data_IF_252871903335
#
_entry.id   IF_252871903335
#
_cell.length_a   1.000
_cell.length_b   1.000
_cell.length_c   1.000
_cell.angle_alpha   90.00
_cell.angle_beta   90.00
_cell.angle_gamma   90.00
#
_symmetry.space_group_name_H-M   'P 1'
#
loop_
_entity.id
_entity.type
_entity.pdbx_description
1 polymer ?
#
# COMPACT_ATOMS: atom_id res chain seq x y z
N UNK A 1 -3.16 -31.49 -32.27
CA UNK A 1 -3.85 -30.11 -32.10
C UNK A 1 -3.89 -29.70 -30.58
N UNK A 2 -3.07 -29.21 -29.66
CA UNK A 2 -3.55 -29.17 -28.01
C UNK A 2 -3.78 -27.79 -28.04
N UNK A 3 -4.64 -27.67 -27.46
CA UNK A 3 -5.72 -26.09 -27.32
C UNK A 3 -5.00 -25.93 -25.78
N UNK A 4 -4.35 -24.62 -25.95
CA UNK A 4 -3.53 -23.99 -25.03
C UNK A 4 -4.50 -23.69 -23.80
N UNK A 5 -4.75 -23.64 -22.91
CA UNK A 5 -5.68 -23.12 -21.69
C UNK A 5 -4.86 -21.87 -21.07
N UNK A 6 -5.35 -21.06 -21.87
CA UNK A 6 -4.62 -19.56 -21.18
C UNK A 6 -5.14 -19.47 -20.08
N UNK A 7 -4.22 -19.24 -18.84
CA UNK A 7 -4.52 -19.31 -17.38
C UNK A 7 -4.58 -17.49 -17.61
N UNK A 8 -6.16 -17.66 -17.38
CA UNK A 8 -6.01 -16.22 -16.99
C UNK A 8 -5.83 -15.80 -15.04
N UNK A 9 -5.28 -15.61 -14.74
CA UNK A 9 -5.04 -15.36 -13.38
C UNK A 9 -6.25 -13.82 -12.94
N UNK A 10 -6.68 -13.89 -12.91
CA UNK A 10 -7.62 -13.28 -12.61
C UNK A 10 -7.75 -12.72 -10.43
N UNK A 11 -6.62 -12.56 -9.99
CA UNK A 11 -6.70 -12.02 -8.53
C UNK A 11 -7.34 -10.78 -8.64
N UNK A 12 -9.01 -10.59 -8.99
CA UNK A 12 -9.70 -10.15 -7.92
C UNK A 12 -10.25 -10.73 -6.81
N UNK A 13 -9.86 -10.29 -5.89
CA UNK A 13 -10.54 -10.35 -4.40
C UNK A 13 -11.74 -9.35 -4.61
N UNK A 14 -12.46 -9.72 -5.41
CA UNK A 14 -13.96 -9.35 -5.81
C UNK A 14 -14.39 -10.76 -6.01
N UNK A 15 -14.90 -11.39 -4.74
CA UNK A 15 -15.71 -12.66 -4.39
C UNK A 15 -15.66 -13.02 -5.74
N UNK A 16 -15.05 -14.47 -5.69
CA UNK A 16 -15.15 -15.10 -7.29
C UNK A 16 -16.68 -16.57 -6.25
N UNK A 17 -17.75 -15.45 -6.35
CA UNK A 17 -18.86 -16.57 -6.29
C UNK A 17 -18.96 -16.94 -8.31
N UNK A 18 -18.09 -18.30 -8.00
CA UNK A 18 -18.51 -19.02 -9.39
C UNK A 18 -20.22 -18.79 -8.91
N UNK A 19 -20.66 -19.21 -10.26
CA UNK A 19 -22.31 -19.18 -10.01
C UNK A 19 -22.12 -20.16 -10.77
N UNK A 20 -22.83 -21.17 -9.60
CA UNK A 20 -23.63 -22.48 -10.17
C UNK A 20 -24.84 -21.46 -10.44
N UNK A 21 -25.27 -21.84 -11.84
CA UNK A 21 -26.62 -20.96 -12.05
C UNK A 21 -28.00 -21.59 -11.13
N UNK A 22 -28.14 -21.68 -10.39
CA UNK A 22 -29.41 -21.41 -9.64
C UNK A 22 -29.99 -19.89 -9.08
N UNK A 23 -31.48 -19.83 -9.48
CA UNK A 23 -31.85 -18.95 -9.71
C UNK A 23 -32.16 -17.97 -8.16
N UNK A 24 -31.39 -18.72 -6.73
CA UNK A 24 -31.99 -18.14 -5.88
C UNK A 24 -30.35 -17.83 -5.01
N UNK A 25 -30.36 -16.31 -4.70
CA UNK A 25 -28.94 -15.97 -3.56
C UNK A 25 -29.48 -16.38 -2.28
N UNK A 26 -28.00 -17.01 -1.82
CA UNK A 26 -28.24 -17.90 -0.45
C UNK A 26 -27.28 -16.93 0.17
N UNK A 27 -27.64 -15.75 1.31
CA UNK A 27 -26.29 -15.46 2.20
C UNK A 27 -25.41 -16.32 2.12
N UNK A 28 -24.34 -15.81 2.35
CA UNK A 28 -23.10 -16.45 2.82
C UNK A 28 -21.81 -15.55 3.36
N UNK A 29 -20.30 -16.30 3.92
CA UNK A 29 -19.26 -15.89 4.38
C UNK A 29 -18.56 -16.52 3.56
N UNK A 30 -17.39 -15.62 3.41
CA UNK A 30 -15.96 -15.75 3.12
C UNK A 30 -14.54 -15.67 3.98
N UNK A 31 -14.28 -16.22 4.07
CA UNK A 31 -12.73 -16.24 4.68
C UNK A 31 -11.25 -16.55 3.99
N UNK A 32 -11.04 -15.31 4.24
CA UNK A 32 -8.97 -15.94 3.33
C UNK A 32 -8.61 -14.77 4.29
N UNK A 33 -6.80 -14.82 3.42
CA UNK A 33 -5.81 -14.04 4.19
C UNK A 33 -4.88 -14.36 3.90
N UNK A 34 -3.41 -14.18 4.35
CA UNK A 34 -2.39 -13.90 3.54
C UNK A 34 -0.98 -13.95 4.76
N UNK A 35 -0.18 -14.76 4.91
CA UNK A 35 1.23 -14.22 5.57
C UNK A 35 2.14 -14.46 4.72
N UNK A 36 3.65 -13.33 5.60
CA UNK A 36 5.05 -13.50 5.14
C UNK A 36 5.91 -13.53 6.71
N UNK A 37 6.90 -14.24 5.92
CA UNK A 37 8.07 -14.26 7.17
C UNK A 37 9.33 -13.72 6.15
N UNK A 38 9.98 -12.98 6.80
CA UNK A 38 11.32 -12.02 6.12
C UNK A 38 12.74 -12.52 6.99
N UNK A 39 13.15 -12.30 6.15
CA UNK A 39 14.87 -12.49 6.62
C UNK A 39 15.62 -11.55 6.16
N UNK A 40 16.15 -10.44 6.74
CA UNK A 40 17.27 -9.17 6.27
C UNK A 40 18.03 -9.30 6.66
N UNK A 41 19.01 -9.25 6.10
CA UNK A 41 20.37 -8.31 6.55
C UNK A 41 21.03 -7.12 5.34
N UNK A 42 21.19 -6.32 6.41
CA UNK A 42 21.39 -5.08 5.85
C UNK A 42 23.19 -4.44 6.28
N UNK A 43 23.81 -3.97 5.51
CA UNK A 43 25.00 -3.39 6.18
C UNK A 43 25.23 -2.25 4.95
N UNK A 44 26.10 -0.97 5.80
CA UNK A 44 26.44 -0.18 5.51
C UNK A 44 27.90 -0.11 4.83
N UNK A 45 28.75 0.34 4.51
CA UNK A 45 30.00 0.29 4.11
C UNK A 45 30.77 -1.02 5.13
N UNK A 46 32.05 -0.70 6.16
CA UNK A 46 32.33 -1.59 6.84
C UNK A 46 31.71 -1.49 7.71
N UNK A 47 30.57 -1.56 7.96
CA UNK A 47 29.63 -1.23 9.59
C UNK A 47 29.29 -3.35 9.84
N UNK A 48 29.35 -3.36 11.08
CA UNK A 48 28.93 -4.53 11.05
C UNK A 48 27.14 -4.77 10.35
N UNK A 49 26.94 -6.10 9.93
CA UNK A 49 25.97 -6.38 9.29
C UNK A 49 25.09 -6.44 10.59
N UNK A 50 23.77 -5.68 9.91
CA UNK A 50 22.51 -6.49 11.27
C UNK A 50 21.76 -7.21 10.27
N UNK A 51 21.28 -8.15 11.04
CA UNK A 51 20.25 -9.11 10.66
C UNK A 51 18.88 -9.32 11.13
N UNK A 52 18.05 -9.53 10.49
CA UNK A 52 16.79 -9.85 11.23
C UNK A 52 15.68 -10.87 10.61
N UNK A 53 15.37 -11.93 11.38
CA UNK A 53 14.46 -12.53 10.82
C UNK A 53 13.25 -12.44 11.92
N UNK A 54 11.69 -12.27 10.77
CA UNK A 54 10.98 -11.68 11.33
C UNK A 54 9.37 -12.51 10.24
N UNK A 55 8.37 -12.76 11.20
CA UNK A 55 7.38 -13.49 10.78
C UNK A 55 6.14 -12.04 10.98
N UNK A 56 6.35 -11.14 9.62
CA UNK A 56 6.55 -9.95 9.50
C UNK A 56 4.22 -9.31 9.60
N UNK A 57 3.91 -10.27 9.12
CA UNK A 57 2.13 -9.91 9.43
C UNK A 57 1.43 -11.03 9.11
N UNK A 58 0.39 -11.38 9.88
CA UNK A 58 -0.87 -12.39 9.31
C UNK A 58 -2.09 -11.76 9.08
N UNK A 59 -2.67 -11.49 8.51
CA UNK A 59 -3.64 -11.18 8.14
C UNK A 59 -4.94 -12.10 7.68
N UNK A 60 -6.14 -12.04 8.06
CA UNK A 60 -7.10 -12.29 8.34
C UNK A 60 -8.37 -11.89 7.50
N UNK A 61 -9.17 -12.14 5.96
CA UNK A 61 -9.85 -11.52 5.49
C UNK A 61 -11.22 -11.71 5.57
N UNK A 62 -11.75 -11.13 6.56
CA UNK A 62 -13.75 -12.04 6.45
C UNK A 62 -14.87 -11.01 5.76
N UNK A 63 -15.59 -11.34 5.26
CA UNK A 63 -16.61 -11.33 4.17
C UNK A 63 -17.97 -12.20 4.33
N UNK A 64 -19.02 -11.43 4.22
CA UNK A 64 -20.35 -11.40 4.35
C UNK A 64 -21.03 -11.08 3.40
N UNK A 65 -21.78 -11.98 2.10
CA UNK A 65 -22.82 -11.41 1.39
C UNK A 65 -24.02 -11.31 2.14
N UNK A 66 -24.83 -10.16 2.02
CA UNK A 66 -26.27 -9.86 2.47
C UNK A 66 -27.31 -10.63 1.45
N UNK A 67 -26.94 -9.98 0.63
CA UNK A 67 -27.53 -10.38 -0.67
C UNK A 67 -26.77 -10.24 -2.01
N UNK A 68 -27.35 -10.19 -3.56
CA UNK A 68 -26.65 -10.42 -4.43
C UNK A 68 -26.15 -8.97 -4.73
N UNK A 69 -26.83 -7.37 -4.05
CA UNK A 69 -25.89 -6.52 -4.12
C UNK A 69 -25.24 -5.77 -3.07
N UNK A 70 -25.39 -6.25 -1.79
CA UNK A 70 -25.10 -6.11 -0.51
C UNK A 70 -23.68 -6.78 0.09
N UNK A 71 -22.60 -6.07 0.50
CA UNK A 71 -21.67 -7.12 1.42
C UNK A 71 -21.51 -6.47 2.38
N UNK A 72 -20.34 -7.44 3.33
CA UNK A 72 -19.40 -6.70 4.01
C UNK A 72 -18.21 -7.19 3.67
N UNK A 73 -17.25 -6.40 3.97
CA UNK A 73 -15.31 -6.69 3.74
C UNK A 73 -14.95 -6.28 5.19
N UNK A 74 -14.02 -7.14 5.55
CA UNK A 74 -12.87 -6.70 6.83
C UNK A 74 -11.62 -7.17 6.17
N UNK A 75 -10.87 -6.70 6.92
CA UNK A 75 -9.07 -7.04 7.04
C UNK A 75 -8.48 -6.73 8.16
N UNK A 76 -8.45 -7.34 8.70
CA UNK A 76 -7.61 -7.66 10.21
C UNK A 76 -6.28 -7.82 10.16
N UNK A 77 -5.30 -7.24 10.56
CA UNK A 77 -3.90 -7.41 10.41
C UNK A 77 -3.30 -7.13 11.65
N UNK A 78 -2.17 -8.71 12.45
CA UNK A 78 -1.32 -8.95 13.32
C UNK A 78 0.04 -8.66 12.63
N UNK A 79 0.67 -7.67 12.77
CA UNK A 79 1.88 -7.36 12.50
C UNK A 79 3.27 -8.14 14.00
N UNK A 80 4.04 -8.42 13.61
CA UNK A 80 5.36 -9.06 14.35
C UNK A 80 4.91 -10.05 14.91
N UNK A 81 3.65 -11.32 14.87
CA UNK A 81 3.50 -12.06 15.50
C UNK A 81 3.20 -12.10 16.98
N UNK A 82 2.99 -10.31 17.46
CA UNK A 82 3.02 -10.40 19.26
C UNK A 82 2.60 -8.83 19.75
N UNK A 83 1.29 -8.64 20.05
CA UNK A 83 0.66 -7.94 20.54
C UNK A 83 0.96 -7.87 21.82
N UNK A 84 1.92 -7.14 22.83
CA UNK A 84 2.32 -6.94 23.81
C UNK A 84 1.39 -5.61 24.74
N UNK A 85 0.68 -5.51 25.11
CA UNK A 85 -0.48 -3.93 25.84
C UNK A 85 1.23 -3.21 26.20
N UNK A 86 0.94 -2.27 26.33
CA UNK A 86 2.46 -1.54 26.56
C UNK A 86 2.08 -1.60 28.04
N UNK A 87 2.97 -2.27 29.06
CA UNK A 87 3.51 -1.95 30.36
C UNK A 87 3.78 -0.50 30.22
N UNK A 88 3.76 0.27 30.71
CA UNK A 88 3.76 1.83 31.03
C UNK A 88 4.90 1.66 32.02
N UNK A 89 5.62 1.28 32.40
CA UNK A 89 6.80 1.31 33.47
C UNK A 89 6.83 2.63 33.54
N UNK A 90 6.43 3.40 34.71
CA UNK A 90 6.28 4.81 35.41
C UNK A 90 7.49 5.77 35.40
N UNK A 91 9.04 4.59 35.42
CA UNK A 91 9.93 4.97 35.49
C UNK A 91 11.52 5.61 34.25
N UNK A 92 10.30 5.44 33.11
CA UNK A 92 10.97 6.13 32.20
C UNK A 92 12.62 5.39 31.50
N UNK A 93 12.97 4.36 31.93
CA UNK A 93 13.94 3.85 31.40
C UNK A 93 13.86 2.39 30.93
N UNK A 94 12.75 2.04 30.65
CA UNK A 94 12.51 0.89 29.50
C UNK A 94 12.94 0.96 27.96
N UNK A 95 13.95 0.70 27.63
CA UNK A 95 14.67 1.06 26.16
C UNK A 95 13.21 0.19 25.26
N UNK A 96 12.63 -1.07 25.72
CA UNK A 96 12.07 -2.13 25.16
C UNK A 96 10.86 -1.85 24.36
N UNK A 97 9.98 -0.91 24.60
CA UNK A 97 8.99 -0.46 23.98
C UNK A 97 8.72 -0.47 22.46
N UNK A 98 10.02 -0.75 22.07
CA UNK A 98 10.31 -0.62 20.18
C UNK A 98 9.57 -2.61 19.82
N UNK A 99 9.41 -3.40 20.73
CA UNK A 99 9.31 -5.16 20.14
C UNK A 99 7.85 -4.99 20.26
N UNK A 100 6.86 -4.44 20.05
CA UNK A 100 5.62 -4.64 20.14
C UNK A 100 5.08 -4.86 18.93
N UNK A 101 4.42 -6.07 18.18
CA UNK A 101 3.53 -5.82 16.80
C UNK A 101 2.08 -5.06 16.88
N UNK A 102 1.50 -4.72 15.86
CA UNK A 102 0.28 -3.95 15.65
C UNK A 102 -0.58 -4.92 15.33
N UNK A 103 -2.18 -4.77 15.93
CA UNK A 103 -2.95 -4.99 15.31
C UNK A 103 -4.05 -3.95 15.43
N UNK A 104 -3.96 -4.08 13.75
CA UNK A 104 -5.14 -2.90 13.04
C UNK A 104 -5.78 -3.62 12.23
N UNK A 105 -7.37 -3.15 12.30
CA UNK A 105 -8.18 -2.59 11.20
C UNK A 105 -8.31 -2.27 9.87
N UNK A 106 -7.40 -2.71 9.14
CA UNK A 106 -7.45 -2.05 7.66
C UNK A 106 -8.40 -1.61 6.37
N UNK A 107 -9.46 -2.95 6.49
CA UNK A 107 -10.48 -2.96 6.04
C UNK A 107 -11.93 -3.15 7.11
N UNK A 108 -12.82 -2.07 7.07
CA UNK A 108 -14.08 -2.96 7.85
C UNK A 108 -14.93 -2.12 6.98
N UNK A 109 -15.83 -2.03 5.76
CA UNK A 109 -16.75 -1.77 4.79
C UNK A 109 -18.08 -2.75 4.30
N UNK A 110 -19.10 -1.76 4.29
CA UNK A 110 -20.29 -2.44 3.65
C UNK A 110 -19.97 -1.87 1.80
N UNK A 111 -20.47 -2.67 0.95
CA UNK A 111 -20.39 -2.43 0.28
C UNK A 111 -22.09 -3.07 -0.61
N UNK A 112 -22.12 -1.60 -2.08
CA UNK A 112 -23.01 -2.07 -2.49
C UNK A 112 -23.08 -2.03 -3.89
N UNK A 113 -23.25 -3.12 -4.98
CA UNK A 113 -22.71 -2.65 -5.74
C UNK A 113 -24.04 -3.05 -6.82
N UNK A 114 -23.98 -2.76 -8.27
CA UNK A 114 -24.24 -3.02 -9.61
C UNK A 114 -23.52 -3.38 -10.67
N UNK A 115 -24.20 -3.92 -11.95
CA UNK A 115 -22.98 -4.10 -12.48
C UNK A 115 -22.01 -3.06 -13.19
N UNK A 116 -22.58 -1.63 -12.90
CA UNK A 116 -21.97 -0.58 -13.92
C UNK A 116 -21.35 0.37 -12.49
N UNK A 117 -22.24 0.73 -11.47
CA UNK A 117 -21.70 1.44 -9.86
C UNK A 117 -21.84 0.70 -8.89
N UNK A 118 -20.93 0.95 -7.94
CA UNK A 118 -20.66 0.48 -6.42
C UNK A 118 -20.69 1.37 -5.85
N UNK A 119 -20.95 1.42 -4.49
CA UNK A 119 -21.21 2.59 -2.99
C UNK A 119 -20.37 1.36 -2.23
N UNK A 120 -18.95 1.89 -1.31
CA UNK A 120 -18.47 1.24 -0.53
C UNK A 120 -18.48 2.42 1.02
N UNK A 121 -18.71 2.26 2.59
CA UNK A 121 -18.65 3.11 3.56
C UNK A 121 -18.19 2.30 4.76
N UNK A 122 -17.61 3.02 5.45
CA UNK A 122 -16.67 1.92 6.83
C UNK A 122 -15.61 2.47 6.51
N UNK A 123 -14.18 1.69 7.26
CA UNK A 123 -12.99 1.96 6.69
C UNK A 123 -12.91 1.49 5.46
N UNK A 124 -12.19 2.13 4.84
CA UNK A 124 -11.72 1.90 3.55
C UNK A 124 -10.10 2.22 2.78
N UNK A 125 -9.23 1.77 1.86
CA UNK A 125 -8.77 2.28 1.39
C UNK A 125 -8.88 3.15 0.30
N UNK A 126 -7.82 4.44 0.13
CA UNK A 126 -7.77 5.09 -1.31
C UNK A 126 -7.42 4.66 -2.05
N UNK A 127 -7.86 4.40 -3.35
CA UNK A 127 -6.84 4.17 -4.46
C UNK A 127 -5.77 5.08 -5.31
N UNK A 128 -4.38 4.82 -4.49
CA UNK A 128 -3.54 5.19 -4.78
C UNK A 128 -2.54 4.48 -4.88
N UNK A 129 -2.02 4.77 -6.11
CA UNK A 129 -0.74 3.73 -6.86
C UNK A 129 -1.44 2.20 -7.20
N UNK A 130 -0.27 1.46 -7.37
CA UNK A 130 -0.34 -0.07 -7.51
C UNK A 130 -0.97 -0.83 -6.25
N UNK A 131 0.32 -0.34 -5.46
CA UNK A 131 0.16 -1.35 -4.07
C UNK A 131 -0.70 -0.87 -2.74
N UNK A 132 -0.66 0.35 -2.60
CA UNK A 132 -1.77 0.28 -1.78
C UNK A 132 -3.17 -0.43 -0.91
N UNK A 133 -3.89 -0.57 -2.80
CA UNK A 133 -5.28 -1.99 -2.93
C UNK A 133 -4.88 -2.91 -2.92
N UNK A 134 -3.78 -3.29 -3.52
CA UNK A 134 -2.88 -5.01 -3.61
C UNK A 134 -2.08 -5.14 -2.77
N UNK A 135 -1.40 -5.06 -1.81
CA UNK A 135 -0.32 -4.98 -0.85
C UNK A 135 0.13 -6.64 -0.79
N UNK A 136 -0.50 -7.96 -0.86
CA UNK A 136 -0.42 -9.38 -0.68
C UNK A 136 0.68 -9.65 -1.18
N UNK A 137 1.60 -9.85 -0.44
CA UNK A 137 2.93 -10.74 -0.44
C UNK A 137 3.13 -11.51 -2.25
N UNK A 138 2.27 -12.18 -2.30
CA UNK A 138 2.39 -13.01 -3.82
C UNK A 138 1.90 -12.26 -4.96
N UNK A 139 1.37 -11.17 -4.94
CA UNK A 139 1.50 -10.32 -5.68
C UNK A 139 2.47 -9.00 -6.37
N UNK A 140 3.76 -8.99 -5.55
CA UNK A 140 4.48 -8.32 -6.22
C UNK A 140 6.08 -9.17 -5.74
N UNK A 141 7.03 -8.47 -6.77
CA UNK A 141 7.90 -9.25 -6.83
C UNK A 141 9.28 -9.59 -5.51
N UNK A 142 9.31 -8.54 -5.21
CA UNK A 142 10.54 -8.35 -4.21
C UNK A 142 9.99 -8.77 -2.75
N UNK A 143 10.69 -8.78 -1.81
CA UNK A 143 10.66 -9.57 -0.37
C UNK A 143 10.04 -8.32 0.29
N UNK A 144 10.43 -7.22 0.28
CA UNK A 144 9.74 -5.71 0.89
C UNK A 144 9.03 -5.18 0.09
N UNK A 145 8.31 -4.21 0.14
CA UNK A 145 7.38 -3.55 -0.59
C UNK A 145 8.72 -2.38 -1.73
N UNK A 146 7.96 -2.04 -2.70
CA UNK A 146 9.19 -0.62 -2.95
C UNK A 146 9.10 0.24 -1.69
N UNK A 147 10.50 0.98 -1.68
CA UNK A 147 10.23 1.71 -0.49
C UNK A 147 9.60 3.10 -1.53
N UNK A 148 9.87 3.40 -2.60
CA UNK A 148 8.82 4.39 -2.96
C UNK A 148 7.10 4.43 -3.15
N UNK A 149 6.82 3.00 -2.81
CA UNK A 149 5.51 2.82 -2.19
C UNK A 149 5.13 3.00 -0.39
N UNK A 150 6.16 2.97 0.00
CA UNK A 150 5.82 3.55 1.24
C UNK A 150 6.02 4.71 1.65
N UNK A 151 7.34 5.82 1.18
CA UNK A 151 7.67 7.01 1.68
C UNK A 151 6.70 7.91 0.85
N UNK A 152 6.58 8.01 -0.77
CA UNK A 152 6.03 8.92 -1.70
C UNK A 152 4.66 8.77 -1.74
N UNK A 153 4.13 7.12 -1.89
CA UNK A 153 2.54 6.59 -1.71
C UNK A 153 2.58 6.28 -0.41
N UNK A 154 2.10 6.45 0.12
CA UNK A 154 1.93 5.88 1.61
C UNK A 154 0.87 4.01 1.88
N UNK A 155 1.54 3.34 1.37
CA UNK A 155 0.79 2.47 1.34
C UNK A 155 0.55 1.83 2.59
N UNK A 156 -0.54 1.07 2.97
CA UNK A 156 -1.37 0.65 4.10
C UNK A 156 -1.85 1.63 4.44
N UNK A 157 -2.57 3.20 3.74
CA UNK A 157 -3.30 3.95 3.83
C UNK A 157 -4.60 3.71 4.13
N UNK A 158 -5.26 3.37 5.19
CA UNK A 158 -6.86 3.48 4.88
C UNK A 158 -6.92 4.21 6.06
N UNK A 159 -8.43 4.41 6.49
CA UNK A 159 -9.49 5.37 6.74
C UNK A 159 -10.77 5.56 6.91
N UNK A 160 -11.34 6.25 7.99
CA UNK A 160 -13.03 6.11 8.23
C UNK A 160 -13.23 7.11 6.66
N UNK A 161 -14.39 6.25 6.13
CA UNK A 161 -14.64 7.16 4.44
C UNK A 161 -15.91 6.59 3.79
N UNK A 162 -16.06 7.17 2.79
CA UNK A 162 -16.98 6.50 1.49
C UNK A 162 -16.32 6.12 0.06
N UNK A 163 -16.50 5.92 -0.46
CA UNK A 163 -16.60 5.71 -2.15
C UNK A 163 -17.64 5.56 -2.68
N UNK A 164 -17.42 5.99 -4.07
CA UNK A 164 -18.20 5.64 -5.13
C UNK A 164 -17.35 5.24 -6.39
N UNK A 165 -17.62 3.88 -7.10
CA UNK A 165 -16.85 3.25 -8.05
C UNK A 165 -17.89 2.74 -9.10
N UNK A 166 -16.86 2.60 -10.70
CA UNK A 166 -17.77 2.26 -11.43
C UNK A 166 -17.18 1.49 -12.60
N UNK A 167 -17.37 0.74 -13.32
CA UNK A 167 -16.43 0.27 -14.48
C UNK A 167 -17.04 0.37 -15.87
N UNK A 168 -16.62 1.00 -16.78
CA UNK A 168 -17.07 0.88 -18.28
C UNK A 168 -15.82 1.01 -19.27
N UNK A 169 -16.14 0.43 -19.89
CA UNK A 169 -15.63 -0.05 -21.65
C UNK A 169 -14.48 -0.48 -21.06
N UNK A 170 -13.93 -1.07 -20.41
CA UNK A 170 -12.72 -1.35 -19.75
C UNK A 170 -11.96 -0.32 -18.58
N UNK A 171 -12.35 1.00 -18.42
CA UNK A 171 -11.75 1.93 -17.36
C UNK A 171 -12.92 1.63 -16.34
N UNK A 172 -11.90 1.52 -15.52
CA UNK A 172 -12.33 1.48 -13.80
C UNK A 172 -12.08 2.94 -13.58
N UNK A 173 -13.13 3.57 -12.59
CA UNK A 173 -12.98 4.82 -11.96
C UNK A 173 -13.39 4.59 -10.36
N UNK A 174 -12.61 5.66 -9.55
CA UNK A 174 -13.17 5.69 -8.60
C UNK A 174 -13.26 7.32 -7.78
N UNK A 175 -14.00 7.49 -6.73
CA UNK A 175 -14.11 9.03 -6.13
C UNK A 175 -14.26 8.55 -4.87
N UNK A 176 -12.95 8.76 -3.97
CA UNK A 176 -13.44 9.18 -1.88
C UNK A 176 -13.00 9.93 -1.56
N UNK A 177 -13.90 10.09 -0.39
CA UNK A 177 -13.96 11.00 0.55
C UNK A 177 -12.98 10.23 1.94
N UNK A 178 -11.77 10.31 2.67
CA UNK A 178 -11.72 10.09 3.80
C UNK A 178 -11.60 11.44 4.97
N UNK A 179 -11.59 10.19 6.27
CA UNK A 179 -10.71 10.86 7.65
C UNK A 179 -9.82 12.00 7.15
N UNK A 180 -9.97 13.47 7.92
CA UNK A 180 -8.90 13.76 8.41
C UNK A 180 -7.32 13.50 8.14
N UNK A 181 -6.32 13.80 7.67
CA UNK A 181 -4.82 13.19 8.34
C UNK A 181 -4.64 14.74 9.50
N UNK A 182 -3.22 14.07 10.11
CA UNK A 182 -2.77 15.16 11.23
C UNK A 182 -1.73 15.90 10.33
N UNK A 183 -2.07 17.12 10.11
CA UNK A 183 -1.42 17.93 9.72
C UNK A 183 0.27 18.10 10.70
N UNK A 184 0.29 17.79 11.64
CA UNK A 184 1.43 17.74 12.39
C UNK A 184 2.67 17.30 12.30
N UNK A 185 1.92 15.86 11.89
CA UNK A 185 2.81 14.50 11.42
C UNK A 185 3.06 14.50 9.69
N UNK A 186 2.53 15.51 9.01
CA UNK A 186 3.42 15.37 7.79
C UNK A 186 4.22 16.97 7.38
N UNK A 187 5.43 16.34 6.49
CA UNK A 187 6.88 16.82 6.57
C UNK A 187 6.96 16.19 5.53
N UNK A 188 8.02 14.80 6.00
CA UNK A 188 8.94 13.78 4.75
C UNK A 188 7.85 13.49 4.21
N UNK A 189 7.34 13.12 3.45
CA UNK A 189 6.08 12.41 2.64
C UNK A 189 4.70 12.80 3.73
N UNK A 190 3.53 12.46 2.82
CA UNK A 190 2.17 12.19 3.65
C UNK A 190 1.96 11.30 5.21
N UNK A 191 2.67 9.86 5.03
CA UNK A 191 2.76 8.53 5.32
C UNK A 191 2.32 9.00 7.19
N UNK A 192 2.95 10.14 7.23
CA UNK A 192 2.68 10.14 9.35
C UNK A 192 1.56 10.81 9.62
N UNK A 193 0.88 11.31 8.62
CA UNK A 193 -0.67 11.66 9.30
C UNK A 193 -1.72 11.27 8.87
N UNK A 194 -1.43 9.64 8.56
CA UNK A 194 -2.49 8.96 8.29
C UNK A 194 -2.83 8.38 9.33
N UNK A 195 -4.61 8.92 9.82
CA UNK A 195 -5.20 8.57 11.35
C UNK A 195 -5.21 7.50 11.25
N UNK A 196 -5.29 6.02 10.91
CA UNK A 196 -6.03 5.15 10.34
C UNK A 196 -7.34 4.44 11.31
N UNK A 197 -7.82 5.38 11.06
CA UNK A 197 -9.48 5.22 11.49
C UNK A 197 -9.63 5.51 13.00
N UNK A 198 -8.49 5.76 13.55
CA UNK A 198 -8.48 6.33 15.24
C UNK A 198 -9.08 7.59 15.78
N UNK A 199 -10.32 8.03 15.96
CA UNK A 199 -10.71 8.85 16.37
C UNK A 199 -10.49 10.40 15.41
N UNK A 200 -10.18 10.06 14.34
CA UNK A 200 -10.11 11.57 13.27
C UNK A 200 -10.92 12.11 13.18
N UNK A 201 -10.80 13.31 12.66
CA UNK A 201 -11.25 14.61 12.16
C UNK A 201 -11.97 14.44 11.40
N UNK A 202 -12.86 15.30 10.50
CA UNK A 202 -13.22 15.03 9.35
C UNK A 202 -13.38 16.63 8.91
N UNK A 203 -12.53 18.32 8.97
CA UNK A 203 -13.04 19.14 8.49
C UNK A 203 -12.80 19.54 7.33
N UNK A 204 -12.00 18.92 6.54
CA UNK A 204 -11.45 18.67 5.16
C UNK A 204 -11.62 17.90 4.25
N UNK A 205 -11.56 16.50 5.25
CA UNK A 205 -11.55 15.20 4.55
C UNK A 205 -10.45 15.44 3.26
N UNK A 206 -9.95 13.74 3.32
CA UNK A 206 -8.73 13.81 1.71
C UNK A 206 -9.90 13.26 0.93
N UNK A 207 -9.82 13.64 -0.47
CA UNK A 207 -10.74 13.72 -1.35
C UNK A 207 -9.63 12.83 -2.32
N UNK A 208 -9.81 11.84 -2.71
CA UNK A 208 -9.30 10.96 -3.96
C UNK A 208 -10.18 10.58 -4.95
N UNK A 209 -9.45 10.71 -5.94
CA UNK A 209 -10.09 10.17 -7.29
C UNK A 209 -9.11 9.52 -8.40
N UNK A 210 -9.32 8.09 -8.63
CA UNK A 210 -8.72 7.11 -9.82
C UNK A 210 -9.49 6.82 -10.59
N UNK A 211 -8.37 6.26 -11.80
CA UNK A 211 -8.67 6.36 -12.83
C UNK A 211 -7.96 4.91 -13.75
N UNK A 212 -8.28 3.66 -14.02
CA UNK A 212 -7.48 2.88 -14.57
C UNK A 212 -8.00 2.34 -15.67
N UNK A 213 -7.46 2.07 -16.76
CA UNK A 213 -8.01 1.27 -17.77
C UNK A 213 -7.23 -0.16 -17.80
N UNK A 214 -8.36 -1.69 -18.46
CA UNK A 214 -7.59 -2.70 -18.43
C UNK A 214 -8.08 -3.38 -19.02
N UNK A 215 -8.56 -2.91 -20.34
CA UNK A 215 -9.21 -3.40 -21.65
C UNK A 215 -8.14 -4.01 -22.36
N UNK A 216 -7.06 -4.23 -22.30
CA UNK A 216 -6.19 -4.83 -22.79
C UNK A 216 -5.14 -5.81 -21.83
N UNK A 217 -5.49 -7.17 -22.56
CA UNK A 217 -4.83 -8.63 -21.74
C UNK A 217 -3.67 -8.28 -21.06
N UNK A 218 -3.79 -8.38 -19.46
CA UNK A 218 -2.32 -8.79 -19.17
C UNK A 218 -1.92 -6.51 -18.75
N UNK A 219 -2.49 -6.18 -19.13
CA UNK A 219 -1.96 -4.83 -19.57
C UNK A 219 -3.36 -3.81 -18.38
N UNK A 220 -2.96 -2.59 -17.03
CA UNK A 220 -3.12 -2.10 -16.72
C UNK A 220 -2.49 -0.59 -16.96
N UNK A 221 -2.66 0.48 -17.02
CA UNK A 221 -2.54 1.65 -16.97
C UNK A 221 -3.72 3.16 -16.27
N UNK A 222 -2.65 3.41 -15.40
CA UNK A 222 -3.94 4.01 -14.57
C UNK A 222 -3.26 5.60 -13.92
N UNK A 223 -4.01 6.15 -13.09
CA UNK A 223 -3.38 6.99 -12.27
C UNK A 223 -4.36 7.57 -11.59
N UNK A 224 -4.14 8.24 -10.24
CA UNK A 224 -4.68 8.79 -9.24
C UNK A 224 -4.16 10.38 -9.08
N UNK A 225 -5.54 11.21 -8.15
CA UNK A 225 -5.05 12.41 -7.81
C UNK A 225 -5.79 12.57 -6.45
N UNK A 226 -5.28 13.08 -5.29
CA UNK A 226 -5.48 12.95 -3.74
C UNK A 226 -5.16 14.36 -3.46
N UNK A 227 -6.39 15.23 -2.67
CA UNK A 227 -6.05 16.30 -2.14
C UNK A 227 -5.99 16.92 -1.13
N UNK A 228 -6.02 17.11 -0.01
CA UNK A 228 -6.61 17.57 1.38
C UNK A 228 -5.65 18.90 1.85
N UNK A 229 -6.49 19.24 2.65
CA UNK A 229 -5.84 20.48 3.69
C UNK A 229 -6.06 19.77 4.81
N UNK A 230 -4.62 19.54 5.65
CA UNK A 230 -4.90 18.76 6.63
C UNK A 230 -4.70 19.52 8.19
N UNK A 231 -5.45 19.27 8.47
CA UNK A 231 -5.75 20.59 10.39
C UNK A 231 -4.43 19.95 10.99
N UNK A 232 -3.76 21.55 11.57
CA UNK A 232 -2.82 20.67 12.68
C UNK A 232 -3.21 21.24 13.71
N UNK A 233 -2.42 20.70 14.97
CA UNK A 233 -3.09 20.91 16.96
C UNK A 233 -3.39 22.36 16.30
N UNK A 234 -2.67 23.54 15.70
CA UNK A 234 -2.96 24.92 15.91
C UNK A 234 -4.44 25.13 15.17
N UNK A 235 -5.29 24.60 14.48
CA UNK A 235 -6.76 24.35 14.38
C UNK A 235 -7.72 24.48 14.75
N UNK A 236 -7.53 23.97 15.87
CA UNK A 236 -7.80 23.02 17.27
C UNK A 236 -7.66 23.85 18.58
N UNK A 237 -6.46 25.09 18.60
CA UNK A 237 -6.30 25.86 19.50
C UNK A 237 -7.66 27.35 20.08
N UNK A 238 -7.21 27.05 21.27
CA UNK A 238 -8.52 28.23 21.80
C UNK A 238 -8.23 28.81 22.99
N UNK A 239 -8.78 29.94 23.28
CA UNK A 239 -8.68 30.59 24.44
C UNK A 239 -8.94 30.21 25.15
N UNK A 240 -8.57 31.05 26.52
CA UNK A 240 -8.82 30.69 28.29
C UNK A 240 -10.42 30.52 27.90
N UNK A 241 -11.35 30.82 27.58
CA UNK A 241 -12.58 31.27 27.57
C UNK A 241 -13.13 30.15 26.02
N UNK A 242 -12.27 29.28 25.44
CA UNK A 242 -12.76 28.33 24.30
C UNK A 242 -13.30 28.73 23.32
N UNK A 243 -12.62 30.14 23.38
CA UNK A 243 -12.92 30.38 21.96
C UNK A 243 -12.07 30.42 20.80
N UNK A 244 -12.10 29.64 19.52
CA UNK A 244 -11.29 29.32 18.48
C UNK A 244 -10.24 30.53 18.53
N UNK A 245 -9.15 30.65 19.11
CA UNK A 245 -8.13 31.76 18.14
C UNK A 245 -7.70 31.82 16.70
N UNK A 246 -7.68 30.80 16.26
CA UNK A 246 -7.10 30.67 14.95
C UNK A 246 -8.40 31.38 13.67
N UNK A 247 -7.89 32.46 13.22
CA UNK A 247 -8.18 33.57 11.94
C UNK A 247 -7.95 32.92 10.86
N UNK A 248 -7.27 31.73 10.24
CA UNK A 248 -7.21 31.49 8.88
C UNK A 248 -6.66 30.21 8.77
N UNK A 249 -7.87 29.19 8.74
CA UNK A 249 -7.73 27.91 8.27
C UNK A 249 -6.76 27.51 7.84
N UNK A 250 -6.44 28.15 6.89
CA UNK A 250 -5.37 27.89 5.89
C UNK A 250 -4.15 27.87 6.67
N UNK A 251 -3.53 28.85 7.33
CA UNK A 251 -2.58 29.11 7.93
C UNK A 251 -2.38 27.74 8.83
N UNK A 252 -3.08 27.48 9.42
CA UNK A 252 -3.46 26.40 10.73
C UNK A 252 -3.79 24.89 10.10
N UNK A 253 -3.03 24.97 8.05
CA UNK A 253 -3.42 23.36 7.80
C UNK A 253 -2.07 23.36 6.99
N UNK A 254 -1.15 22.06 6.96
CA UNK A 254 -0.62 22.02 5.78
C UNK A 254 -1.75 20.83 4.65
N UNK A 255 -1.39 21.95 3.44
CA UNK A 255 -1.88 21.25 2.25
C UNK A 255 -1.53 20.71 1.22
N UNK A 256 -2.16 19.45 0.94
CA UNK A 256 -0.98 18.90 0.08
C UNK A 256 -2.06 17.91 -1.42
N UNK A 257 -1.24 17.94 -2.28
CA UNK A 257 -1.78 17.24 -3.41
C UNK A 257 -0.57 16.20 -3.70
N UNK A 258 -1.31 14.86 -4.45
CA UNK A 258 -0.74 13.80 -4.61
C UNK A 258 -1.24 13.64 -6.08
N UNK A 259 0.05 13.63 -6.80
CA UNK A 259 -0.47 13.42 -8.42
C UNK A 259 0.02 11.61 -8.60
N UNK A 260 -0.14 10.52 -9.17
CA UNK A 260 0.49 9.51 -9.17
C UNK A 260 -0.26 8.86 -10.86
N UNK A 261 1.06 8.17 -11.52
CA UNK A 261 0.64 7.53 -12.35
C UNK A 261 1.26 6.40 -12.76
N UNK A 262 0.58 5.58 -13.04
CA UNK A 262 1.29 3.60 -13.02
C UNK A 262 0.53 3.26 -14.41
N UNK A 263 1.73 2.14 -14.49
CA UNK A 263 1.54 1.17 -15.42
C UNK A 263 2.12 0.10 -15.21
N UNK A 264 1.27 -1.52 -15.62
CA UNK A 264 1.78 -2.98 -14.77
C UNK A 264 1.10 -3.80 -16.17
N UNK A 265 2.43 -4.52 -16.57
CA UNK A 265 2.24 -5.22 -17.27
C UNK A 265 2.04 -6.77 -17.33
N UNK A 266 1.87 -7.97 -17.21
CA UNK A 266 1.76 -9.31 -16.66
C UNK A 266 1.25 -10.32 -17.88
N UNK A 267 1.57 -10.41 -18.88
CA UNK A 267 1.55 -11.39 -19.55
C UNK A 267 2.21 -12.02 -20.54
N UNK A 268 2.59 -12.86 -21.06
CA UNK A 268 3.23 -13.52 -21.87
C UNK A 268 4.77 -13.46 -21.58
N UNK A 269 5.02 -13.80 -20.08
CA UNK A 269 6.03 -14.56 -19.57
C UNK A 269 6.90 -13.10 -19.14
N UNK A 270 5.92 -11.84 -19.26
CA UNK A 270 6.67 -10.69 -19.27
C UNK A 270 6.18 -9.83 -18.07
N UNK A 271 7.00 -9.73 -17.01
CA UNK A 271 6.11 -8.40 -15.76
C UNK A 271 7.08 -7.26 -16.29
N UNK A 272 6.37 -6.55 -15.83
CA UNK A 272 6.62 -4.61 -16.43
C UNK A 272 6.08 -4.04 -15.69
N UNK A 273 6.70 -3.11 -14.04
CA UNK A 273 5.44 -1.93 -13.72
C UNK A 273 6.57 -0.96 -14.14
N UNK A 274 5.31 0.11 -13.87
CA UNK A 274 6.45 1.52 -14.09
C UNK A 274 5.19 2.53 -12.67
N UNK A 275 5.96 3.21 -11.75
CA UNK A 275 4.73 3.95 -10.76
C UNK A 275 5.72 5.39 -10.64
N UNK A 276 4.91 6.26 -10.54
CA UNK A 276 5.58 7.63 -10.30
C UNK A 276 4.48 8.02 -9.82
N UNK A 277 5.04 9.05 -8.48
CA UNK A 277 3.96 10.04 -8.07
C UNK A 277 4.99 10.99 -7.30
N UNK A 278 3.83 12.28 -7.46
CA UNK A 278 4.53 13.33 -6.68
C UNK A 278 3.68 14.04 -5.92
N UNK A 279 4.26 14.75 -4.88
CA UNK A 279 3.45 15.58 -3.60
C UNK A 279 4.08 16.98 -3.95
N UNK A 280 3.02 17.62 -4.33
CA UNK A 280 3.11 19.02 -3.80
C UNK A 280 2.68 19.51 -2.32
N UNK A 281 2.95 20.44 -1.89
CA UNK A 281 2.99 20.72 -0.13
C UNK A 281 2.17 22.41 -0.30
N UNK A 282 1.98 23.07 0.47
CA UNK A 282 1.59 24.18 0.86
C UNK A 282 1.89 24.32 2.71
N UNK A 283 2.57 25.15 3.05
CA UNK A 283 2.36 24.81 4.77
C UNK A 283 3.34 24.20 5.38
N UNK A 284 4.10 23.14 4.53
CA UNK A 284 4.83 22.10 5.10
C UNK A 284 5.94 22.71 6.35
N UNK A 285 5.65 21.89 7.15
CA UNK A 285 6.75 22.58 8.59
C UNK A 285 7.75 22.45 8.35
N UNK A 286 8.47 21.81 7.63
CA UNK A 286 9.85 21.38 7.33
C UNK A 286 10.72 22.15 5.96
N UNK A 287 9.37 22.87 5.17
CA UNK A 287 9.31 23.98 4.39
C UNK A 287 10.05 23.09 2.96
N UNK A 288 9.76 21.85 2.75
CA UNK A 288 9.59 21.21 1.27
C UNK A 288 8.57 21.78 0.65
N UNK A 289 8.56 21.90 -0.47
CA UNK A 289 7.47 22.26 -1.57
C UNK A 289 7.17 20.89 -2.36
N UNK A 290 7.92 20.28 -2.10
CA UNK A 290 7.65 18.75 -3.03
C UNK A 290 8.14 17.61 -2.44
N UNK A 291 8.00 16.53 -2.52
CA UNK A 291 8.12 14.93 -2.51
C UNK A 291 7.83 14.31 -4.04
N UNK A 292 8.67 13.24 -3.90
CA UNK A 292 8.70 12.34 -5.04
C UNK A 292 9.27 11.42 -5.50
N UNK A 293 8.85 9.94 -6.43
CA UNK A 293 9.84 9.35 -7.27
C UNK A 293 9.20 8.57 -8.11
N UNK A 294 10.12 7.35 -8.41
CA UNK A 294 9.40 6.71 -9.09
C UNK A 294 10.33 5.08 -8.57
N UNK A 295 9.51 4.34 -9.29
CA UNK A 295 10.04 3.08 -9.42
C UNK A 295 9.54 2.07 -10.73
N UNK A 296 10.97 0.88 -10.73
CA UNK A 296 10.54 0.31 -12.05
C UNK A 296 11.26 -1.52 -11.77
N UNK A 297 10.10 -2.15 -12.16
CA UNK A 297 10.10 -3.27 -12.33
C UNK A 297 10.46 -3.75 -13.31
N UNK A 298 11.01 -4.95 -13.28
CA UNK A 298 11.46 -6.01 -15.16
C UNK A 298 11.59 -6.89 -14.65
N UNK A 299 10.65 -7.89 -15.07
CA UNK A 299 10.97 -9.66 -14.57
C UNK A 299 10.71 -10.63 -15.83
N UNK A 300 10.96 -11.63 -16.29
CA UNK A 300 10.39 -12.37 -17.07
C UNK A 300 10.50 -14.14 -16.23
N UNK A 301 9.13 -14.61 -16.65
CA UNK A 301 9.02 -15.91 -15.96
C UNK A 301 10.07 -17.08 -16.98
N UNK A 302 11.31 -17.48 -16.29
CA UNK A 302 11.68 -18.89 -16.74
C UNK A 302 11.32 -20.21 -16.96
N UNK A 303 10.28 -20.32 -16.07
CA UNK A 303 10.13 -21.35 -15.44
C UNK A 303 9.40 -22.04 -16.94
N UNK A 304 8.57 -21.84 -17.59
CA UNK A 304 7.84 -22.26 -18.87
C UNK A 304 8.60 -22.76 -19.89
N UNK A 305 10.00 -21.99 -20.06
CA UNK A 305 11.02 -21.86 -21.25
C UNK A 305 11.39 -23.24 -20.59
N UNK A 306 11.51 -23.21 -19.28
CA UNK A 306 12.63 -24.13 -18.97
C UNK A 306 11.84 -25.48 -18.29
N UNK A 307 10.60 -26.03 -18.24
CA UNK A 307 9.76 -26.94 -18.05
C UNK A 307 9.38 -26.78 -16.69
N UNK A 308 9.72 -26.00 -16.03
CA UNK A 308 9.46 -26.17 -14.95
C UNK A 308 8.00 -26.04 -13.98
N UNK A 309 7.57 -26.72 -12.70
CA UNK A 309 6.35 -26.69 -12.64
C UNK A 309 6.22 -25.17 -12.07
N UNK A 310 5.13 -24.33 -12.07
CA UNK A 310 4.89 -23.16 -11.71
C UNK A 310 6.20 -21.97 -11.80
N UNK A 311 6.02 -20.85 -11.51
CA UNK A 311 6.23 -19.87 -12.12
C UNK A 311 7.61 -19.39 -11.47
N UNK A 312 9.19 -19.21 -12.55
CA UNK A 312 10.12 -18.64 -11.82
C UNK A 312 10.48 -17.48 -13.23
N UNK A 313 10.89 -16.39 -11.72
CA UNK A 313 11.00 -14.99 -12.24
C UNK A 313 11.83 -14.23 -11.83
N UNK A 314 13.21 -14.62 -12.24
CA UNK A 314 14.22 -13.51 -12.56
C UNK A 314 13.82 -11.50 -12.82
N UNK A 315 14.14 -11.03 -11.98
CA UNK A 315 13.63 -9.56 -12.31
C UNK A 315 14.77 -9.02 -12.07
N UNK A 316 14.90 -7.10 -11.72
CA UNK A 316 15.43 -6.07 -11.68
C UNK A 316 14.18 -5.15 -11.29
N UNK A 317 15.04 -4.01 -10.41
CA UNK A 317 14.56 -2.95 -9.72
C UNK A 317 15.41 -1.83 -9.83
N UNK A 318 14.51 -0.80 -10.26
CA UNK A 318 15.49 0.41 -10.37
C UNK A 318 14.12 1.20 -9.54
N UNK A 319 14.66 2.24 -8.39
CA UNK A 319 13.65 3.23 -7.48
C UNK A 319 14.77 4.16 -7.40
N UNK A 320 13.80 5.69 -7.64
CA UNK A 320 14.66 7.12 -6.91
C UNK A 320 13.60 7.66 -6.21
N UNK A 321 13.99 8.24 -5.79
CA UNK A 321 12.47 9.14 -4.36
C UNK A 321 13.32 10.05 -3.58
N UNK A 322 12.42 10.95 -3.54
CA UNK A 322 13.25 12.42 -3.00
C UNK A 322 11.96 13.09 -1.88
N UNK A 323 12.00 12.75 -0.35
CA UNK A 323 10.92 12.76 0.19
C UNK A 323 11.05 14.34 1.01
N UNK A 324 11.70 15.31 0.32
CA UNK A 324 11.82 16.84 0.53
C UNK A 324 13.10 17.46 -0.19
N UNK A 325 12.15 18.25 -1.30
CA UNK A 325 12.77 18.72 -2.55
C UNK A 325 14.68 18.92 -2.11
N UNK A 326 15.15 19.34 -2.95
CA UNK A 326 16.71 19.77 -2.64
C UNK A 326 17.27 19.46 -1.27
N UNK A 327 16.94 17.93 -0.49
CA UNK A 327 17.75 17.87 0.58
C UNK A 327 18.40 17.05 0.18
N UNK A 328 19.67 16.33 -0.26
CA UNK A 328 20.47 15.43 -0.55
C UNK A 328 20.21 13.92 0.96
N UNK A 329 19.93 14.46 1.88
CA UNK A 329 19.64 14.06 3.06
C UNK A 329 18.10 13.07 3.18
N UNK A 330 17.63 13.31 2.19
CA UNK A 330 16.10 12.98 1.79
C UNK A 330 16.13 12.27 0.47
N UNK A 331 17.27 12.21 -0.52
CA UNK A 331 16.86 11.34 -1.39
C UNK A 331 17.78 10.42 -1.48
N UNK A 332 17.06 9.30 -2.40
CA UNK A 332 17.29 7.90 -2.03
C UNK A 332 17.47 7.37 -3.60
N UNK A 333 17.97 6.28 -3.68
CA UNK A 333 18.44 5.71 -5.25
C UNK A 333 18.54 4.32 -4.54
N UNK A 334 17.79 3.27 -5.10
CA UNK A 334 17.43 2.03 -4.80
C UNK A 334 17.94 1.24 -6.37
N UNK A 335 18.95 0.04 -6.00
CA UNK A 335 18.92 -1.07 -7.30
C UNK A 335 18.71 -2.51 -6.77
N UNK A 336 18.10 -3.20 -7.23
CA UNK A 336 17.53 -4.26 -6.87
C UNK A 336 17.54 -5.56 -8.20
N UNK A 337 18.22 -6.74 -7.68
CA UNK A 337 17.91 -8.02 -8.26
C UNK A 337 17.45 -9.30 -7.80
N UNK A 338 16.79 -9.66 -7.68
CA UNK A 338 16.39 -11.36 -7.04
C UNK A 338 15.29 -11.82 -8.01
N UNK A 339 15.23 -13.53 -7.49
CA UNK A 339 13.97 -14.40 -7.88
C UNK A 339 13.15 -14.33 -7.39
N UNK A 340 11.91 -14.71 -7.69
CA UNK A 340 10.88 -15.15 -6.94
C UNK A 340 10.21 -16.79 -7.96
N UNK A 341 9.82 -17.05 -6.90
CA UNK A 341 9.43 -18.30 -7.43
C UNK A 341 8.27 -18.96 -6.63
N UNK A 342 7.10 -19.15 -7.58
CA UNK A 342 5.38 -19.78 -7.26
C UNK A 342 5.44 -20.75 -7.83
N UNK A 343 5.63 -21.45 -6.96
CA UNK A 343 5.06 -23.37 -7.07
C UNK A 343 3.91 -23.38 -7.54
N UNK A 344 2.58 -22.40 -6.70
CA UNK A 344 1.45 -22.30 -7.09
C UNK A 344 1.27 -21.00 -6.94
N UNK A 345 0.51 -20.85 -7.43
CA UNK A 345 -0.45 -19.10 -7.38
C UNK A 345 -0.63 -18.98 -5.70
N UNK A 346 -0.79 -19.41 -4.98
CA UNK A 346 -0.99 -18.64 -3.57
C UNK A 346 0.07 -18.90 -2.71
N UNK A 347 1.45 -19.34 -2.67
CA UNK A 347 2.52 -19.26 -2.17
C UNK A 347 3.88 -19.05 -3.14
N UNK A 348 4.95 -17.76 -2.56
CA UNK A 348 5.66 -17.07 -3.18
C UNK A 348 6.95 -17.33 -2.60
N UNK A 349 8.24 -17.79 -2.86
CA UNK A 349 9.81 -17.51 -2.56
C UNK A 349 10.28 -16.83 -2.75
N UNK A 350 10.93 -15.68 -2.32
CA UNK A 350 11.44 -15.02 -2.61
C UNK A 350 12.94 -14.52 -2.33
N UNK A 351 13.75 -14.61 -3.56
CA UNK A 351 15.24 -13.83 -2.85
C UNK A 351 15.49 -12.39 -3.82
N UNK A 352 16.43 -11.31 -2.96
CA UNK A 352 16.85 -10.84 -3.52
C UNK A 352 18.08 -9.66 -2.51
N UNK A 353 18.87 -8.79 -3.66
CA UNK A 353 19.83 -8.26 -3.37
C UNK A 353 20.12 -7.24 -4.29
N UNK A 354 20.19 -6.40 -3.15
CA UNK A 354 20.57 -4.48 -3.87
C UNK A 354 21.22 -3.55 -3.22
N UNK A 355 21.36 -2.64 -3.52
CA UNK A 355 21.83 -1.36 -2.78
C UNK A 355 21.11 -0.30 -2.64
N UNK A 356 20.85 0.36 -1.41
CA UNK A 356 20.23 1.34 -1.45
C UNK A 356 21.37 2.83 -0.64
N UNK A 357 21.56 3.63 -1.87
CA UNK A 357 21.90 4.63 -1.41
C UNK A 357 21.57 6.17 -1.23
N UNK A 358 21.86 6.69 -0.05
CA UNK A 358 21.06 7.85 0.65
C UNK A 358 22.37 8.90 -0.08
N UNK A 359 21.60 10.05 -0.95
CA UNK A 359 22.64 10.99 -1.57
C UNK A 359 23.31 11.45 -0.85
N UNK A 360 22.87 12.10 0.57
CA UNK A 360 24.26 12.81 1.70
C UNK A 360 25.17 11.44 2.14
N UNK A 361 25.13 10.43 1.92
CA UNK A 361 25.93 9.54 2.53
C UNK A 361 26.79 9.12 1.56
N UNK A 362 28.38 8.92 2.26
CA UNK A 362 29.50 8.48 1.56
C UNK A 362 29.18 6.96 0.87
N UNK A 363 28.81 6.22 1.62
CA UNK A 363 28.56 4.85 1.27
C UNK A 363 27.09 4.11 1.29
N UNK A 364 27.28 3.02 0.24
CA UNK A 364 26.23 2.46 0.18
C UNK A 364 25.16 0.98 0.93
N UNK A 365 24.44 1.36 1.55
CA UNK A 365 23.92 -0.22 2.41
C UNK A 365 23.16 -0.63 1.31
N UNK A 366 23.83 -2.14 1.67
CA UNK A 366 23.83 -3.80 0.99
C UNK A 366 23.00 -4.10 1.67
N UNK A 367 21.79 -4.68 0.99
CA UNK A 367 20.66 -5.40 1.76
C UNK A 367 20.52 -6.99 0.71
N UNK A 368 20.43 -8.34 1.62
CA UNK A 368 20.45 -9.56 1.04
C UNK A 368 18.80 -9.43 1.71
N UNK A 369 17.88 -10.07 1.37
CA UNK A 369 16.63 -10.62 1.93
C UNK A 369 15.85 -11.93 1.21
N UNK A 370 15.76 -12.39 2.03
CA UNK A 370 15.39 -14.04 1.50
C UNK A 370 13.24 -13.60 2.34
N UNK A 371 12.44 -14.29 1.73
CA UNK A 371 10.79 -14.41 1.96
C UNK A 371 9.93 -15.49 1.73
N UNK A 372 9.46 -15.35 2.51
CA UNK A 372 8.46 -16.47 2.21
C UNK A 372 6.75 -15.43 2.31
N UNK A 373 5.93 -15.30 0.82
CA UNK A 373 4.70 -15.35 1.56
C UNK A 373 3.73 -16.19 0.75
N UNK A 374 2.37 -16.03 1.25
CA UNK A 374 1.27 -17.16 1.20
C UNK A 374 0.02 -16.31 1.19
N UNK A 375 -1.15 -16.59 0.48
CA UNK A 375 -2.49 -16.51 0.33
C UNK A 375 -3.23 -17.73 0.43
N UNK A 376 -4.12 -17.34 1.37
CA UNK A 376 -5.54 -18.59 1.61
C UNK A 376 -7.05 -18.39 1.44
#
# INVERSE_FOLDING_TARGET
>A
MHKMKTMIINLSFLGGLLLAQNDFFEPGYSIGGYGELHYNRSQSGADAATTKLDFHRFIIFYGYSFSEKWSFKSELELEHNNVIPGDTDTDGTDSDVTKTGELELEQAFVNYHTDKIGFQAGVILPSVGLINEYHEPPLFLSVERPDYSKYVIPTTWFGNGAAVYGTMAGVRWRVALLEDMDGDAIGKGIRGGRGKGYKTTAYDMVKNVSINYTGISGLRVGGSYTMHNAPTSAYFATDTEGNSIVNDADSASVGFSLVELHAKYNANNVYAVLEYGSISYKNNPLGYETSGGYYVDLGYNVGSPLGLKGTLMPWVRMSDYNRGNDDPGEHYTINKFGVTYWPISNVAFKFEYGTHKKESDEEETTQINVGMGYNF
#
